data_IF_135596891610
#
_entry.id   IF_135596891610
#
_cell.length_a   1.000
_cell.length_b   1.000
_cell.length_c   1.000
_cell.angle_alpha   90.00
_cell.angle_beta   90.00
_cell.angle_gamma   90.00
#
_symmetry.space_group_name_H-M   'P 1'
#
loop_
_entity.id
_entity.type
_entity.pdbx_description
1 polymer ?
#
# COMPACT_ATOMS: atom_id res chain seq x y z
N UNK A 1 -4.87 6.28 -12.39
CA UNK A 1 -5.09 5.48 -13.76
C UNK A 1 -5.79 6.65 -14.42
N UNK A 2 -6.43 6.72 -15.71
CA UNK A 2 -7.24 7.52 -16.56
C UNK A 2 -8.52 6.80 -16.63
N UNK A 3 -10.10 6.97 -16.08
CA UNK A 3 -10.79 6.92 -16.16
C UNK A 3 -12.01 7.51 -17.30
N UNK A 4 -13.05 6.72 -17.93
CA UNK A 4 -13.36 7.31 -19.40
C UNK A 4 -14.19 8.69 -18.50
N UNK A 5 -14.47 9.38 -19.43
CA UNK A 5 -15.02 10.67 -18.74
C UNK A 5 -16.25 10.51 -18.99
N UNK A 6 -16.69 9.58 -19.33
CA UNK A 6 -18.27 9.31 -19.48
C UNK A 6 -19.13 8.31 -18.47
N UNK A 7 -17.86 7.40 -18.04
CA UNK A 7 -18.20 6.14 -17.39
C UNK A 7 -16.91 5.75 -16.42
N UNK A 8 -17.31 6.29 -15.73
CA UNK A 8 -15.97 6.50 -14.43
C UNK A 8 -15.35 4.64 -13.79
N UNK A 9 -16.70 3.99 -14.37
CA UNK A 9 -16.01 2.33 -13.95
C UNK A 9 -15.32 1.78 -14.70
N UNK A 10 -14.97 2.26 -15.99
CA UNK A 10 -14.07 2.27 -16.80
C UNK A 10 -12.83 2.87 -16.57
N UNK A 11 -11.66 1.63 -16.83
CA UNK A 11 -10.11 2.57 -16.84
C UNK A 11 -9.76 2.46 -18.54
N UNK A 12 -9.38 3.75 -18.62
CA UNK A 12 -9.13 3.99 -20.43
C UNK A 12 -6.86 3.72 -20.45
N UNK A 13 -6.47 4.21 -18.88
CA UNK A 13 -5.15 3.82 -18.80
C UNK A 13 -4.63 3.80 -17.71
N UNK A 14 -3.41 2.77 -17.31
CA UNK A 14 -2.57 2.71 -16.12
C UNK A 14 -1.33 3.43 -16.35
N UNK A 15 -1.39 4.78 -15.42
CA UNK A 15 -0.32 5.40 -15.56
C UNK A 15 1.32 4.54 -14.66
N UNK A 16 1.95 5.77 -14.28
CA UNK A 16 3.42 5.52 -13.82
C UNK A 16 3.53 3.96 -13.56
N UNK A 17 4.71 3.47 -14.48
CA UNK A 17 5.23 2.63 -15.06
C UNK A 17 6.66 2.53 -14.02
N UNK A 18 7.18 4.00 -13.78
CA UNK A 18 8.27 3.44 -13.75
C UNK A 18 9.15 2.39 -12.76
N UNK A 19 8.59 1.82 -11.61
CA UNK A 19 9.08 1.02 -11.20
C UNK A 19 8.28 -0.25 -11.42
N UNK A 20 7.68 -0.39 -12.66
CA UNK A 20 7.33 -1.74 -13.01
C UNK A 20 8.44 -2.86 -13.56
N UNK A 21 8.28 -4.31 -13.20
CA UNK A 21 9.22 -4.98 -13.08
C UNK A 21 8.32 -6.57 -13.50
N UNK A 22 9.15 -7.55 -13.79
CA UNK A 22 8.58 -8.76 -14.02
C UNK A 22 9.28 -9.54 -12.70
N UNK A 23 8.06 -9.58 -12.17
CA UNK A 23 7.82 -10.69 -11.04
C UNK A 23 6.73 -11.22 -10.42
N UNK A 24 6.49 -11.54 -8.80
CA UNK A 24 5.32 -12.36 -8.38
C UNK A 24 4.09 -11.43 -8.36
N UNK A 25 3.15 -11.59 -8.93
CA UNK A 25 1.95 -10.85 -8.43
C UNK A 25 1.06 -10.52 -7.34
N UNK A 26 1.68 -11.25 -6.59
CA UNK A 26 1.33 -11.44 -5.13
C UNK A 26 1.85 -9.93 -4.57
N UNK A 27 2.86 -9.78 -4.88
CA UNK A 27 3.97 -8.42 -4.76
C UNK A 27 2.91 -7.07 -4.60
N UNK A 28 2.30 -7.24 -6.28
CA UNK A 28 1.47 -6.21 -6.36
C UNK A 28 -0.35 -5.76 -5.61
N UNK A 29 -0.70 -7.39 -4.98
CA UNK A 29 -1.53 -7.17 -4.40
C UNK A 29 -1.33 -7.08 -2.74
N UNK A 30 0.14 -7.73 -2.16
CA UNK A 30 0.17 -7.21 -1.09
C UNK A 30 0.64 -5.47 -0.82
N UNK A 31 0.86 -4.76 -1.82
CA UNK A 31 0.97 -3.49 -2.00
C UNK A 31 -0.77 -2.79 -1.84
N UNK A 32 -1.04 -2.89 -2.85
CA UNK A 32 -2.65 -2.18 -2.59
C UNK A 32 -2.95 -2.65 -0.75
N UNK A 33 -3.14 -3.67 -0.37
CA UNK A 33 -3.37 -4.02 0.83
C UNK A 33 -3.29 -3.16 1.83
N UNK A 34 -1.29 -2.70 1.68
CA UNK A 34 -0.61 -1.84 2.38
C UNK A 34 -1.31 -0.29 2.66
N UNK A 35 -1.69 -0.38 1.28
CA UNK A 35 -2.38 1.63 1.23
C UNK A 35 -4.08 1.31 1.57
N UNK A 36 -4.53 -0.03 1.61
CA UNK A 36 -5.91 -0.19 1.58
C UNK A 36 -6.61 0.03 3.29
N UNK A 37 -7.09 1.27 3.68
CA UNK A 37 -7.18 1.81 5.02
C UNK A 37 -8.75 1.06 5.12
N UNK A 38 -9.31 1.11 6.25
CA UNK A 38 -10.48 0.68 7.05
C UNK A 38 -10.90 1.46 8.13
N UNK A 39 -12.57 1.43 8.24
CA UNK A 39 -12.68 1.57 9.77
C UNK A 39 -12.17 1.10 10.87
N UNK A 40 -12.04 0.01 11.00
CA UNK A 40 -11.65 -0.89 11.87
C UNK A 40 -10.09 -1.05 12.33
N UNK A 41 -9.14 -0.58 11.15
CA UNK A 41 -7.93 -0.44 11.73
C UNK A 41 -7.49 -0.14 13.17
N UNK A 42 -6.89 -0.76 13.67
CA UNK A 42 -5.82 -0.35 15.28
C UNK A 42 -5.63 1.55 15.29
N UNK A 43 -6.50 2.46 15.92
CA UNK A 43 -5.72 3.47 15.96
C UNK A 43 -6.81 4.50 14.69
N UNK A 44 -8.05 3.81 14.40
CA UNK A 44 -9.05 4.15 13.77
C UNK A 44 -8.65 4.10 12.10
N UNK A 45 -9.61 4.52 11.15
CA UNK A 45 -9.25 5.12 10.06
C UNK A 45 -7.85 5.86 10.02
N UNK A 46 -6.79 6.20 8.73
CA UNK A 46 -5.66 7.01 8.38
C UNK A 46 -7.42 7.70 7.30
N UNK A 47 -7.24 8.90 7.21
CA UNK A 47 -8.13 9.45 6.15
C UNK A 47 -7.96 8.96 4.56
N UNK A 48 -9.04 8.05 4.54
CA UNK A 48 -9.06 7.83 3.08
C UNK A 48 -10.25 7.61 2.04
N UNK A 49 -10.11 7.16 0.44
CA UNK A 49 -10.88 7.40 0.15
C UNK A 49 -11.47 5.69 0.30
N UNK A 50 -10.85 4.74 0.70
CA UNK A 50 -10.97 3.00 0.80
C UNK A 50 -12.06 3.07 2.47
N UNK A 51 -11.46 4.10 3.14
CA UNK A 51 -12.50 3.92 4.74
C UNK A 51 -13.44 4.17 4.29
N UNK A 52 -14.13 4.61 3.40
CA UNK A 52 -15.56 5.26 2.98
C UNK A 52 -16.30 4.09 2.99
N UNK A 53 -17.82 4.00 3.56
CA UNK A 53 -18.76 3.08 2.70
C UNK A 53 -19.02 2.64 1.54
N UNK A 54 -18.87 1.30 1.34
CA UNK A 54 -18.54 0.40 -0.25
C UNK A 54 -17.74 0.31 -0.90
N UNK A 55 -16.66 0.48 -0.24
CA UNK A 55 -15.54 -0.27 -0.23
C UNK A 55 -15.12 -1.21 -0.34
N UNK A 56 -14.70 -2.33 -1.38
CA UNK A 56 -13.89 -4.07 -0.31
C UNK A 56 -13.41 -4.00 0.86
N UNK A 57 -13.41 -4.69 1.69
CA UNK A 57 -12.81 -5.53 2.52
C UNK A 57 -11.41 -5.97 2.17
N UNK A 58 -10.44 -5.49 2.81
CA UNK A 58 -9.06 -6.42 2.50
C UNK A 58 -9.23 -8.50 2.27
N UNK A 59 -10.32 -8.88 2.93
CA UNK A 59 -10.92 -9.64 2.65
C UNK A 59 -11.28 -10.06 1.41
N UNK A 60 -12.19 -9.23 1.09
CA UNK A 60 -12.87 -9.64 -0.12
C UNK A 60 -11.96 -8.84 -1.37
N UNK A 61 -11.11 -8.32 -1.29
CA UNK A 61 -9.98 -7.96 -2.07
C UNK A 61 -9.12 -9.28 -2.58
N UNK A 62 -8.78 -10.26 -1.34
CA UNK A 62 -7.87 -11.07 -2.04
C UNK A 62 -8.71 -12.31 -2.31
N UNK A 63 -10.10 -12.43 -1.66
CA UNK A 63 -11.08 -13.35 -2.46
C UNK A 63 -11.37 -13.05 -3.92
N UNK A 64 -12.14 -11.81 -4.29
CA UNK A 64 -11.97 -11.28 -5.72
C UNK A 64 -10.47 -11.49 -6.49
N UNK A 65 -9.74 -11.34 -6.01
CA UNK A 65 -8.27 -11.62 -6.53
C UNK A 65 -7.87 -12.95 -7.28
N UNK A 66 -8.12 -13.92 -6.26
CA UNK A 66 -7.68 -15.33 -6.10
C UNK A 66 -8.88 -15.89 -7.05
N UNK A 67 -9.67 -15.78 -7.10
CA UNK A 67 -11.04 -16.28 -7.45
C UNK A 67 -11.20 -15.65 -9.30
N UNK A 68 -10.64 -14.69 -9.68
CA UNK A 68 -10.58 -13.97 -11.14
C UNK A 68 -9.19 -14.80 -11.70
N UNK A 69 -8.30 -14.91 -10.69
CA UNK A 69 -6.84 -15.35 -11.50
C UNK A 69 -6.45 -16.22 -11.25
N UNK A 70 -7.32 -17.32 -10.46
CA UNK A 70 -7.44 -18.94 -10.10
C UNK A 70 -5.37 -18.85 -9.14
N UNK A 71 -5.33 -17.82 -9.07
CA UNK A 71 -3.84 -17.79 -8.25
C UNK A 71 -3.95 -18.64 -6.61
N UNK A 72 -2.95 -18.95 -6.01
CA UNK A 72 -3.05 -19.49 -4.53
C UNK A 72 -2.83 -17.49 -4.28
N UNK A 73 -3.55 -17.61 -2.93
CA UNK A 73 -3.59 -16.29 -2.24
C UNK A 73 -3.29 -16.69 -0.88
N UNK A 74 -3.25 -17.94 -0.08
CA UNK A 74 -3.26 -18.47 0.70
C UNK A 74 -1.73 -18.11 1.85
N UNK A 75 -0.78 -17.21 1.19
CA UNK A 75 0.24 -16.59 1.39
C UNK A 75 0.21 -15.47 1.73
N UNK A 76 -0.81 -14.43 1.71
CA UNK A 76 -1.15 -13.03 1.86
C UNK A 76 -0.19 -12.06 2.55
N UNK A 77 -0.50 -13.15 3.87
CA UNK A 77 0.02 -12.31 5.08
C UNK A 77 1.49 -12.10 4.42
N UNK A 78 2.41 -12.76 3.83
CA UNK A 78 4.15 -12.59 3.87
C UNK A 78 3.90 -11.34 2.77
N UNK A 79 3.22 -11.05 1.81
CA UNK A 79 3.34 -10.20 0.68
C UNK A 79 2.68 -8.87 1.86
N UNK A 80 2.37 -8.90 2.61
CA UNK A 80 1.80 -7.44 3.25
C UNK A 80 2.32 -6.66 4.00
N UNK A 81 3.22 -8.08 5.28
CA UNK A 81 4.24 -7.83 5.55
C UNK A 81 5.88 -7.25 4.70
N UNK A 82 6.14 -7.76 3.35
CA UNK A 82 6.84 -7.32 2.22
C UNK A 82 6.36 -5.75 2.24
N UNK A 83 5.07 -5.17 2.03
CA UNK A 83 4.69 -4.50 1.66
C UNK A 83 5.23 -3.39 2.49
N UNK A 84 4.39 -3.51 3.71
CA UNK A 84 5.19 -2.79 4.71
C UNK A 84 6.36 -2.60 5.26
N UNK A 85 7.12 -3.47 5.38
CA UNK A 85 8.57 -3.66 4.88
C UNK A 85 9.32 -2.46 3.67
N UNK A 86 8.56 -2.35 2.99
CA UNK A 86 8.78 -1.63 1.49
C UNK A 86 8.55 -0.05 1.75
N UNK A 87 7.42 -0.36 2.34
CA UNK A 87 7.02 0.91 2.04
C UNK A 87 8.28 1.82 3.58
N UNK A 88 8.38 0.91 4.40
CA UNK A 88 9.47 1.73 5.43
C UNK A 88 10.62 1.87 4.84
N UNK A 89 11.09 0.92 4.24
CA UNK A 89 12.73 1.28 3.22
C UNK A 89 12.69 2.45 2.09
N UNK A 90 11.45 3.10 1.57
CA UNK A 90 10.85 4.10 1.01
C UNK A 90 11.22 5.35 1.75
N UNK A 91 10.33 5.24 3.34
CA UNK A 91 10.15 6.41 3.97
C UNK A 91 11.73 7.11 4.40
N UNK A 92 12.35 5.85 4.84
CA UNK A 92 13.77 5.50 5.44
C UNK A 92 15.11 6.66 4.63
N UNK A 93 14.30 6.16 3.43
CA UNK A 93 15.48 6.69 2.18
C UNK A 93 15.21 8.13 2.18
N UNK A 94 14.09 8.57 2.11
CA UNK A 94 13.43 10.00 2.15
C UNK A 94 14.00 10.67 3.41
N UNK A 95 13.77 9.81 4.47
CA UNK A 95 14.39 10.81 5.59
C UNK A 95 15.72 10.40 5.48
N UNK A 96 16.66 10.13 5.43
CA UNK A 96 17.96 10.19 5.42
C UNK A 96 18.38 11.36 4.75
N UNK A 97 17.58 11.63 3.36
CA UNK A 97 18.27 13.03 2.32
C UNK A 97 17.42 13.50 3.27
N UNK A 98 16.48 14.12 3.86
CA UNK A 98 16.32 15.02 4.75
C UNK A 98 17.00 15.42 6.10
N UNK A 99 17.38 14.58 7.00
CA UNK A 99 18.69 14.41 8.15
C UNK A 99 20.22 14.89 7.27
N UNK A 100 20.46 14.29 6.37
CA UNK A 100 21.93 14.52 5.68
C UNK A 100 21.46 16.22 5.22
N UNK A 101 20.52 17.28 5.03
CA UNK A 101 20.19 18.12 4.56
C UNK A 101 20.28 18.37 3.15
N UNK A 102 19.92 17.35 2.29
CA UNK A 102 20.13 16.89 1.03
C UNK A 102 18.28 17.56 0.25
N UNK A 103 17.49 17.52 1.17
CA UNK A 103 16.09 18.22 1.01
C UNK A 103 15.81 18.88 2.52
N UNK A 104 14.98 20.03 2.37
CA UNK A 104 14.49 21.21 3.16
C UNK A 104 13.28 20.80 3.34
N UNK A 105 12.74 19.65 2.82
CA UNK A 105 10.92 20.13 2.80
C UNK A 105 10.83 19.13 4.44
N UNK A 106 9.85 20.00 5.25
CA UNK A 106 9.20 19.91 6.31
C UNK A 106 8.84 18.62 6.55
N UNK A 107 8.18 18.07 5.64
CA UNK A 107 6.96 17.04 5.69
C UNK A 107 7.54 15.53 6.06
N UNK A 108 9.04 15.96 5.77
CA UNK A 108 9.58 14.67 6.03
C UNK A 108 10.52 14.48 7.63
N UNK A 109 10.10 15.68 8.41
CA UNK A 109 10.94 15.72 9.55
C UNK A 109 10.63 14.57 10.38
N UNK A 110 9.57 13.81 10.58
CA UNK A 110 8.88 13.04 11.16
C UNK A 110 8.62 11.60 10.77
N UNK A 111 9.45 11.46 9.51
CA UNK A 111 9.49 9.86 8.56
C UNK A 111 10.36 8.71 9.56
N UNK A 112 11.05 9.06 10.24
CA UNK A 112 11.58 8.18 11.06
C UNK A 112 10.84 7.69 12.31
N UNK A 113 9.73 8.18 12.49
CA UNK A 113 8.92 8.14 13.59
C UNK A 113 7.65 7.12 12.39
N UNK A 114 7.56 7.54 11.25
CA UNK A 114 6.95 6.75 10.55
C UNK A 114 7.11 5.14 10.04
N UNK A 115 8.75 5.04 10.20
CA UNK A 115 9.19 3.80 9.46
C UNK A 115 8.95 3.09 10.99
N UNK A 116 9.42 3.55 11.98
CA UNK A 116 9.32 2.93 13.18
C UNK A 116 7.57 2.51 13.35
N UNK A 117 6.87 3.10 13.16
CA UNK A 117 5.43 2.72 13.36
C UNK A 117 5.04 1.80 12.25
N UNK A 118 5.74 1.50 11.05
CA UNK A 118 5.32 0.45 9.88
C UNK A 118 6.12 -0.43 10.14
N UNK A 119 7.14 -0.91 10.96
CA UNK A 119 7.70 -1.85 11.39
C UNK A 119 7.48 -2.64 12.74
N UNK A 120 6.82 -1.99 13.54
CA UNK A 120 5.91 -2.17 14.76
C UNK A 120 4.66 -3.25 14.06
N UNK A 121 3.95 -2.37 13.11
CA UNK A 121 3.02 -2.85 12.41
C UNK A 121 3.04 -4.19 11.45
N UNK A 122 4.42 -4.38 11.07
CA UNK A 122 4.79 -5.50 10.42
C UNK A 122 5.37 -6.47 11.09
N UNK A 123 5.95 -6.53 12.67
CA UNK A 123 6.01 -7.23 13.75
C UNK A 123 4.80 -7.71 14.08
N UNK A 124 3.72 -7.20 14.13
CA UNK A 124 2.08 -7.74 14.47
C UNK A 124 1.57 -8.40 13.72
N UNK A 125 2.33 -8.44 12.74
CA UNK A 125 1.26 -9.51 12.18
C UNK A 125 2.38 -10.95 11.89
N UNK A 126 3.08 -11.12 12.37
CA UNK A 126 3.79 -12.08 12.62
C UNK A 126 3.90 -12.96 13.99
#
# INVERSE_FOLDING_TARGET
VMLNSRDPGKVEAVLDWEMSTVGDPLVDLGLILCYWSQPSDPGGAKPSLTSQPGWFTPAEIVEYYGTHTGRDVSRIAYYEVFAIFKLAVVLQQIYYRFFNGQTQDERFRHFDQRVRNLIAQAEAKI
#
